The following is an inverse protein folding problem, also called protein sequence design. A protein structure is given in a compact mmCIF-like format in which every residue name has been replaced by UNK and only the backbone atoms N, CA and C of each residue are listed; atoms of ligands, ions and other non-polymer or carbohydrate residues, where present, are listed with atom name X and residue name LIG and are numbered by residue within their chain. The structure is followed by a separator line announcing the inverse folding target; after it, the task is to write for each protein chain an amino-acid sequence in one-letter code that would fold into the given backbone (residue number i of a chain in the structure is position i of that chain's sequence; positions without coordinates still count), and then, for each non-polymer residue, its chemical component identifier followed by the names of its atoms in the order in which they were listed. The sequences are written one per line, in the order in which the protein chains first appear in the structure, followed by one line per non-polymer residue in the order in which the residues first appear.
data_IF_995846824062
#
_entry.id   IF_995846824062
#
_cell.length_a   1.000
_cell.length_b   1.000
_cell.length_c   1.000
_cell.angle_alpha   90.00
_cell.angle_beta   90.00
_cell.angle_gamma   90.00
#
_symmetry.space_group_name_H-M   'P 1'
#
loop_
_entity.id
_entity.type
_entity.pdbx_description
1 polymer ?
#
# COMPACT_ATOMS: atom_id res chain seq x y z
N UNK A 1 14.42 12.28 -13.68
CA UNK A 1 13.95 12.21 -12.21
C UNK A 1 13.02 13.06 -12.43
N UNK A 2 11.85 12.94 -11.41
CA UNK A 2 10.92 13.79 -10.99
C UNK A 2 10.00 14.28 -10.13
N UNK A 3 10.01 15.37 -9.68
CA UNK A 3 9.58 15.84 -8.35
C UNK A 3 8.71 15.42 -7.81
N UNK A 4 8.25 15.05 -6.54
CA UNK A 4 7.13 14.41 -6.10
C UNK A 4 7.15 15.18 -4.57
N UNK A 5 6.06 14.50 -4.02
CA UNK A 5 5.70 15.24 -2.27
C UNK A 5 5.08 13.77 -1.86
N UNK A 6 5.58 13.28 -1.40
CA UNK A 6 5.29 12.22 0.10
C UNK A 6 5.24 12.72 1.13
N UNK A 7 3.71 12.64 1.98
CA UNK A 7 4.01 12.83 3.17
C UNK A 7 4.31 14.36 3.86
N UNK A 8 3.87 15.52 2.74
CA UNK A 8 4.76 16.97 2.88
C UNK A 8 5.83 17.11 2.41
N UNK A 9 6.98 15.62 2.29
CA UNK A 9 8.21 15.92 1.78
C UNK A 9 8.36 16.00 0.71
N UNK A 10 9.44 17.11 -0.08
CA UNK A 10 9.58 16.18 -1.56
C UNK A 10 11.19 15.37 -1.71
N UNK A 11 10.82 14.41 -2.62
CA UNK A 11 11.91 13.76 -3.40
C UNK A 11 11.73 14.08 -4.65
N UNK A 12 13.04 13.80 -5.26
CA UNK A 12 13.40 13.67 -6.58
C UNK A 12 13.54 11.81 -6.73
N UNK A 13 13.19 11.34 -7.66
CA UNK A 13 13.16 9.83 -7.91
C UNK A 13 12.63 9.74 -9.46
N UNK A 14 13.02 8.19 -9.80
CA UNK A 14 13.02 8.14 -11.19
C UNK A 14 12.00 7.82 -11.68
N UNK A 15 11.42 8.34 -13.13
CA UNK A 15 10.63 8.10 -13.57
C UNK A 15 10.24 6.81 -13.84
N UNK A 16 8.42 6.58 -13.94
CA UNK A 16 8.13 4.96 -14.53
C UNK A 16 8.50 4.30 -13.40
N UNK A 17 8.86 4.42 -12.54
CA UNK A 17 8.45 3.68 -11.11
C UNK A 17 7.77 3.93 -10.40
N UNK A 18 7.41 2.76 -9.75
CA UNK A 18 5.82 2.64 -9.06
C UNK A 18 5.34 3.43 -7.71
N UNK A 19 4.52 4.10 -7.27
CA UNK A 19 4.99 4.61 -5.60
C UNK A 19 4.86 3.98 -4.61
N UNK A 20 5.13 2.22 -4.46
CA UNK A 20 5.58 1.64 -3.79
C UNK A 20 6.45 1.17 -3.38
N UNK A 21 7.37 0.93 -4.94
CA UNK A 21 8.94 1.10 -4.91
C UNK A 21 9.58 2.13 -4.46
N UNK A 22 9.35 3.29 -4.47
CA UNK A 22 9.37 5.11 -4.24
C UNK A 22 9.68 4.47 -2.41
N UNK A 23 8.04 4.45 -2.01
CA UNK A 23 8.08 4.40 -0.50
C UNK A 23 8.97 3.15 0.02
N UNK A 24 9.29 2.20 -0.16
CA UNK A 24 9.91 1.05 0.20
C UNK A 24 11.50 1.83 -0.08
N UNK A 25 11.94 2.57 -1.32
CA UNK A 25 13.28 3.10 -1.22
C UNK A 25 13.79 3.90 -0.07
N UNK A 26 12.31 4.85 0.03
CA UNK A 26 12.15 6.07 1.15
C UNK A 26 11.92 5.63 2.74
N UNK A 27 12.17 4.21 2.53
CA UNK A 27 12.25 3.67 4.20
C UNK A 27 10.88 3.65 5.00
N UNK A 28 9.46 4.16 3.79
CA UNK A 28 8.11 4.25 4.28
C UNK A 28 7.42 2.97 3.71
N UNK A 29 7.06 2.29 4.81
CA UNK A 29 6.19 0.96 4.92
C UNK A 29 4.91 1.25 4.21
N UNK A 30 4.46 0.16 3.19
CA UNK A 30 3.16 0.44 3.27
C UNK A 30 2.57 -0.80 2.88
N UNK A 31 1.77 -1.27 3.59
CA UNK A 31 1.06 -3.05 4.09
C UNK A 31 0.71 -3.25 2.13
N UNK A 32 1.15 -4.70 2.20
CA UNK A 32 0.94 -5.63 0.88
C UNK A 32 1.03 -6.73 1.71
N UNK A 33 -0.22 -7.69 0.80
CA UNK A 33 -0.53 -8.94 0.52
C UNK A 33 -0.02 -9.46 -0.35
N UNK A 34 -0.42 -9.08 -1.84
CA UNK A 34 -0.33 -9.77 -3.12
C UNK A 34 0.79 -8.94 -3.57
N UNK A 35 1.72 -8.25 -3.12
CA UNK A 35 2.87 -7.57 -4.16
C UNK A 35 3.59 -8.66 -4.25
N UNK A 36 4.48 -8.44 -5.28
CA UNK A 36 5.97 -9.65 -4.82
C UNK A 36 6.57 -9.10 -6.06
N UNK A 37 7.86 -8.72 -5.86
CA UNK A 37 8.67 -7.94 -6.92
C UNK A 37 9.12 -8.70 -8.30
N UNK A 38 9.16 -10.10 -8.29
CA UNK A 38 9.05 -11.06 -9.31
C UNK A 38 7.55 -11.21 -10.16
N UNK A 39 6.74 -10.69 -9.79
CA UNK A 39 5.38 -10.97 -11.20
C UNK A 39 4.77 -9.28 -11.18
N UNK A 40 4.08 -9.19 -11.91
CA UNK A 40 3.18 -8.06 -12.20
C UNK A 40 2.22 -7.39 -11.19
N UNK A 41 2.37 -6.41 -11.42
CA UNK A 41 1.70 -5.97 -10.17
C UNK A 41 -0.01 -5.54 -10.53
N UNK A 42 -0.85 -6.46 -10.04
CA UNK A 42 -2.37 -6.93 -10.20
C UNK A 42 -3.21 -5.86 -9.69
N UNK A 43 -2.82 -5.55 -7.95
CA UNK A 43 -3.66 -4.73 -7.24
C UNK A 43 -4.59 -5.11 -6.56
N UNK A 44 -4.91 -6.92 -6.40
CA UNK A 44 -5.66 -7.28 -6.16
C UNK A 44 -6.08 -7.19 -4.20
N UNK A 45 -4.73 -7.49 -3.30
CA UNK A 45 -5.37 -6.88 -2.10
C UNK A 45 -5.56 -5.49 -1.52
N UNK A 46 -5.72 -4.50 -2.35
CA UNK A 46 -5.78 -3.02 -2.16
C UNK A 46 -5.30 -2.99 -0.73
N UNK A 47 -4.34 -3.58 -0.12
CA UNK A 47 -4.10 -2.58 1.37
C UNK A 47 -3.13 -1.44 0.77
N UNK A 48 -2.33 -1.88 -0.28
CA UNK A 48 -1.32 -0.72 -0.62
C UNK A 48 -2.22 0.77 -0.96
N UNK A 49 -3.29 0.83 -0.62
CA UNK A 49 -3.84 2.21 -1.24
C UNK A 49 -3.08 3.15 -0.82
N UNK A 50 -3.06 4.09 -1.71
CA UNK A 50 -2.22 5.54 -1.15
C UNK A 50 -3.49 6.91 -1.24
N UNK A 51 -3.63 8.09 -0.64
CA UNK A 51 -4.49 9.15 -1.33
C UNK A 51 -3.96 10.72 -2.16
N UNK A 52 -4.10 10.48 -3.30
CA UNK A 52 -3.15 11.10 -4.06
C UNK A 52 -4.09 12.73 -4.15
N UNK A 53 -3.58 13.98 -4.13
CA UNK A 53 -3.91 15.12 -3.88
C UNK A 53 -4.53 15.84 -5.63
N UNK A 54 -6.09 15.82 -5.59
CA UNK A 54 -6.72 15.90 -6.79
C UNK A 54 -7.42 14.57 -7.17
N UNK A 55 -6.91 14.10 -6.69
CA UNK A 55 -8.13 12.60 -7.38
C UNK A 55 -8.96 12.35 -5.81
N UNK A 56 -10.53 11.86 -6.49
CA UNK A 56 -11.60 11.58 -5.58
C UNK A 56 -11.28 10.13 -4.93
N UNK A 57 -10.40 8.90 -5.36
CA UNK A 57 -10.29 8.15 -4.96
C UNK A 57 -8.92 7.68 -4.74
N UNK A 58 -9.07 6.65 -3.66
CA UNK A 58 -7.62 6.44 -3.31
C UNK A 58 -7.07 5.30 -3.99
N UNK A 59 -6.03 5.42 -4.67
CA UNK A 59 -5.38 4.63 -5.66
C UNK A 59 -4.25 3.36 -4.84
N UNK A 60 -4.02 2.43 -6.06
CA UNK A 60 -3.42 1.49 -5.51
C UNK A 60 -2.13 1.78 -5.80
N UNK A 61 -0.44 1.97 -4.57
CA UNK A 61 0.86 1.97 -4.99
C UNK A 61 1.24 1.36 -5.68
N UNK A 62 0.88 0.02 -5.55
CA UNK A 62 1.90 -1.04 -6.37
C UNK A 62 1.86 -0.83 -8.01
N UNK A 63 0.27 -0.11 -8.40
CA UNK A 63 0.38 -0.22 -9.69
C UNK A 63 0.14 1.03 -10.18
N UNK A 64 0.66 2.40 -9.52
CA UNK A 64 0.76 3.99 -9.69
C UNK A 64 1.82 3.92 -10.06
N UNK A 65 2.12 4.41 -11.34
CA UNK A 65 3.73 5.23 -11.43
C UNK A 65 3.39 6.27 -11.50
N UNK A 66 4.42 7.24 -10.95
CA UNK A 66 5.04 8.21 -10.23
C UNK A 66 5.03 9.15 -11.93
N UNK A 67 4.68 10.55 -11.13
CA UNK A 67 4.57 11.75 -12.72
C UNK A 67 5.02 13.07 -11.47
N UNK A 68 5.65 13.73 -12.30
CA UNK A 68 5.88 15.26 -12.08
C UNK A 68 4.68 15.68 -11.35
N UNK A 69 4.94 16.35 -9.97
CA UNK A 69 4.15 17.10 -9.36
C UNK A 69 3.26 16.66 -8.10
N UNK A 70 2.81 14.85 -7.96
CA UNK A 70 2.32 14.42 -7.75
C UNK A 70 2.52 14.59 -6.19
N UNK A 71 1.69 14.77 -5.40
CA UNK A 71 1.70 14.79 -4.08
C UNK A 71 0.75 13.64 -3.25
N UNK A 72 1.52 13.22 -2.65
CA UNK A 72 0.92 11.38 -2.05
C UNK A 72 0.77 11.86 -0.63
N UNK A 73 -0.33 11.39 0.26
CA UNK A 73 -0.68 10.59 1.50
C UNK A 73 -0.67 9.42 2.17
N UNK A 74 0.28 8.48 2.12
CA UNK A 74 0.08 7.26 2.64
C UNK A 74 -0.29 6.38 4.28
N UNK A 75 -1.14 7.65 4.57
CA UNK A 75 -1.70 7.52 6.31
C UNK A 75 -2.61 8.65 6.39
N UNK A 76 -2.59 9.57 5.42
CA UNK A 76 -4.34 10.31 5.97
C UNK A 76 -5.33 9.41 6.61
N UNK A 77 -5.78 10.21 7.05
CA UNK A 77 -7.45 9.57 7.69
C UNK A 77 -8.42 8.41 7.00
N UNK A 78 -8.58 8.96 5.37
CA UNK A 78 -9.08 7.91 4.26
C UNK A 78 -8.52 6.78 4.18
N UNK A 79 -6.95 7.04 3.88
CA UNK A 79 -6.16 5.91 3.80
C UNK A 79 -6.33 4.89 4.76
N UNK A 80 -5.88 5.38 6.23
CA UNK A 80 -6.18 4.63 7.62
C UNK A 80 -7.70 3.79 7.82
N UNK A 81 -8.43 4.59 7.86
CA UNK A 81 -10.04 3.84 7.42
C UNK A 81 -10.22 3.01 6.72
N UNK A 82 -9.73 3.42 5.48
CA UNK A 82 -10.40 2.40 4.24
C UNK A 82 -9.51 0.87 4.32
N UNK A 83 -8.32 1.03 4.47
CA UNK A 83 -7.25 0.22 4.78
C UNK A 83 -7.96 -0.88 6.39
N UNK A 84 -8.56 -0.64 7.41
CA UNK A 84 -9.12 -1.29 8.22
C UNK A 84 -10.45 -2.03 7.44
N UNK A 85 -11.33 -1.27 7.04
CA UNK A 85 -12.31 -1.98 5.95
C UNK A 85 -12.52 -2.85 5.17
N UNK A 86 -10.93 -2.86 4.49
CA UNK A 86 -10.45 -3.99 3.69
C UNK A 86 -10.14 -4.78 4.96
N UNK A 87 -9.25 -5.05 5.79
CA UNK A 87 -8.90 -5.81 6.66
C UNK A 87 -10.27 -6.90 7.26
N UNK A 88 -11.28 -5.66 8.01
CA UNK A 88 -12.22 -6.42 8.22
C UNK A 88 -13.11 -6.97 7.33
N UNK A 89 -13.12 -6.77 6.11
CA UNK A 89 -13.47 -7.57 5.18
C UNK A 89 -12.45 -8.71 5.03
N UNK A 90 -11.48 -9.05 4.34
CA UNK A 90 -10.54 -9.84 4.44
C UNK A 90 -10.88 -11.02 5.73
N UNK A 91 -10.93 -10.49 7.08
CA UNK A 91 -11.31 -11.51 8.43
C UNK A 91 -12.70 -11.95 8.50
N UNK A 92 -13.51 -11.49 7.65
CA UNK A 92 -15.18 -11.87 7.50
C UNK A 92 -15.00 -13.04 6.96
N UNK A 93 -14.69 -13.15 6.11
CA UNK A 93 -14.49 -14.78 5.18
C UNK A 93 -12.97 -15.59 5.59
N UNK A 94 -11.72 -14.88 6.61
CA UNK A 94 -11.06 -15.54 6.66
C UNK A 94 -11.51 -16.78 8.18
N UNK A 95 -11.61 -18.03 7.92
CA UNK A 95 -10.94 -19.02 8.73
C UNK A 95 -10.54 -18.42 10.16
N UNK A 96 -11.77 -18.62 11.33
CA UNK A 96 -11.10 -18.07 12.78
C UNK A 96 -9.98 -19.22 13.41
N UNK A 97 -9.04 -19.64 12.87
CA UNK A 97 -8.23 -20.91 12.85
C UNK A 97 -6.82 -20.85 13.20
N UNK A 98 -6.51 -19.38 13.71
CA UNK A 98 -5.24 -19.32 14.02
C UNK A 98 -4.20 -20.21 14.97
N UNK A 99 -4.94 -20.66 15.87
CA UNK A 99 -4.40 -21.19 17.11
C UNK A 99 -3.90 -22.89 16.46
N UNK A 100 -4.64 -23.33 15.25
CA UNK A 100 -4.29 -24.37 14.80
C UNK A 100 -3.96 -24.02 13.01
N UNK A 101 -3.51 -22.98 12.75
CA UNK A 101 -2.84 -23.05 11.69
C UNK A 101 -1.44 -22.81 11.56
N UNK A 102 -1.01 -23.68 10.51
CA UNK A 102 0.28 -23.73 10.69
C UNK A 102 1.33 -22.24 10.09
N UNK A 103 0.49 -21.55 9.74
CA UNK A 103 0.99 -20.26 9.64
C UNK A 103 1.58 -19.36 10.70
N UNK A 104 1.04 -19.55 11.95
CA UNK A 104 0.50 -18.75 12.57
C UNK A 104 1.84 -18.44 13.57
N UNK A 105 2.06 -17.21 13.68
CA UNK A 105 3.36 -16.62 14.31
C UNK A 105 4.65 -15.99 12.98
N UNK A 106 4.14 -16.78 11.93
CA UNK A 106 4.67 -16.08 10.56
C UNK A 106 3.45 -15.78 9.39
N UNK A 107 2.57 -14.64 10.01
CA UNK A 107 1.16 -14.52 8.52
C UNK A 107 1.37 -12.99 9.01
N UNK A 108 1.58 -12.90 7.55
CA UNK A 108 1.39 -11.57 7.30
C UNK A 108 0.12 -10.57 7.38
N UNK A 109 -1.11 -11.68 7.22
CA UNK A 109 -2.11 -10.91 7.94
C UNK A 109 -2.47 -10.75 9.11
N UNK A 110 -2.14 -11.62 9.81
CA UNK A 110 -1.87 -11.71 11.31
C UNK A 110 -1.07 -10.12 11.86
N UNK A 111 -0.10 -10.05 11.22
CA UNK A 111 0.79 -8.99 11.57
C UNK A 111 0.03 -7.34 11.67
N UNK A 112 -1.01 -7.36 10.38
CA UNK A 112 -2.02 -6.20 10.77
C UNK A 112 -3.10 -6.08 11.44
N UNK A 113 -3.57 -7.14 12.34
CA UNK A 113 -4.53 -7.15 13.25
C UNK A 113 -3.79 -7.13 14.58
#
# INVERSE_FOLDING_TARGET
MVEITINGRKHQVPKDVTVLEVCKDLGIDIPTLCYDDRLEPHAACRLCIVEVRGKDNLQASCSLKVREGMDIQTHSEKVIKARRDILDLLFSNHPEDCLSCEKSGDCKLQDYC
#
